data_IF_793217551224
#
_entry.id   IF_793217551224
#
_cell.length_a   1.000
_cell.length_b   1.000
_cell.length_c   1.000
_cell.angle_alpha   90.00
_cell.angle_beta   90.00
_cell.angle_gamma   90.00
#
_symmetry.space_group_name_H-M   'P 1'
#
loop_
_entity.id
_entity.type
_entity.pdbx_description
1 polymer ?
#
# COMPACT_ATOMS: atom_id res chain seq x y z
N UNK A 1 -40.36 -27.20 10.53
CA UNK A 1 -40.78 -27.60 11.41
C UNK A 1 -39.55 -26.85 12.80
N UNK A 2 -39.42 -25.80 12.87
CA UNK A 2 -38.71 -24.65 13.67
C UNK A 2 -39.01 -25.15 15.15
N UNK A 3 -37.19 -25.53 15.35
CA UNK A 3 -37.55 -25.76 17.07
C UNK A 3 -36.31 -24.88 17.45
N UNK A 4 -37.03 -23.84 17.89
CA UNK A 4 -36.03 -22.22 18.59
C UNK A 4 -35.67 -22.84 19.95
N UNK A 5 -34.24 -22.44 19.91
CA UNK A 5 -34.05 -22.72 21.31
C UNK A 5 -33.42 -21.51 21.26
N UNK A 6 -34.11 -20.99 22.46
CA UNK A 6 -34.07 -19.25 23.23
C UNK A 6 -33.22 -20.18 24.37
N UNK A 7 -32.35 -19.35 24.61
CA UNK A 7 -31.03 -19.80 25.69
C UNK A 7 -31.26 -17.70 25.94
N UNK A 8 -31.82 -17.13 26.69
CA UNK A 8 -32.00 -16.51 27.66
C UNK A 8 -31.00 -16.47 28.62
N UNK A 9 -29.56 -15.57 28.59
CA UNK A 9 -29.26 -15.10 29.78
C UNK A 9 -28.01 -14.24 29.45
N UNK A 10 -28.38 -12.68 29.98
CA UNK A 10 -27.59 -11.46 29.82
C UNK A 10 -25.96 -12.28 31.21
N UNK A 11 -24.97 -11.84 30.49
CA UNK A 11 -23.98 -11.24 31.31
C UNK A 11 -22.51 -11.53 30.59
N UNK A 12 -21.36 -10.48 30.36
CA UNK A 12 -20.36 -10.38 30.50
C UNK A 12 -19.43 -11.69 29.26
N UNK A 13 -19.09 -10.69 28.26
CA UNK A 13 -17.82 -11.11 27.49
C UNK A 13 -17.43 -12.60 27.35
N UNK A 14 -17.50 -12.56 26.40
CA UNK A 14 -16.73 -14.24 25.02
C UNK A 14 -16.45 -13.57 23.94
N UNK A 15 -15.15 -13.65 24.19
CA UNK A 15 -14.37 -13.02 22.79
C UNK A 15 -14.51 -13.98 21.81
N UNK A 16 -14.62 -13.70 20.20
CA UNK A 16 -13.61 -14.89 18.79
C UNK A 16 -14.91 -16.13 18.84
N UNK A 17 -15.58 -15.22 17.24
CA UNK A 17 -15.91 -16.35 16.70
C UNK A 17 -16.05 -15.51 15.27
N UNK A 18 -14.93 -15.06 14.92
CA UNK A 18 -15.03 -14.49 13.62
C UNK A 18 -13.14 -15.04 13.15
N UNK A 19 -12.31 -16.10 13.82
CA UNK A 19 -11.63 -16.18 13.33
C UNK A 19 -11.82 -17.46 12.02
N UNK A 20 -12.64 -17.18 10.99
CA UNK A 20 -12.34 -17.81 10.02
C UNK A 20 -11.18 -17.87 8.53
N UNK A 21 -10.38 -18.63 8.60
CA UNK A 21 -9.24 -19.17 7.59
C UNK A 21 -7.97 -17.80 7.36
N UNK A 22 -7.26 -18.34 8.15
CA UNK A 22 -6.12 -17.85 8.14
C UNK A 22 -5.68 -17.44 6.71
N UNK A 23 -5.24 -16.01 6.78
CA UNK A 23 -4.36 -15.31 5.98
C UNK A 23 -3.25 -16.20 6.13
N UNK A 24 -2.32 -16.71 5.11
CA UNK A 24 -1.16 -17.12 5.09
C UNK A 24 -0.58 -17.39 3.11
N UNK A 25 -0.73 -17.06 2.60
CA UNK A 25 -0.32 -17.41 1.48
C UNK A 25 0.79 -15.81 0.34
N UNK A 26 0.48 -15.14 1.36
CA UNK A 26 1.83 -13.75 1.17
C UNK A 26 2.97 -13.74 1.05
N UNK A 27 3.79 -14.66 2.00
CA UNK A 27 5.03 -14.97 1.84
C UNK A 27 5.94 -15.31 1.12
N UNK A 28 5.79 -16.18 -0.15
CA UNK A 28 6.21 -16.83 -1.11
C UNK A 28 6.83 -16.44 -2.43
N UNK A 29 6.89 -15.24 -2.32
CA UNK A 29 7.30 -15.24 -3.83
C UNK A 29 8.01 -13.08 -3.46
N UNK A 30 9.40 -13.44 -2.34
CA UNK A 30 10.36 -12.21 -2.77
C UNK A 30 11.21 -12.82 -3.98
N UNK A 31 10.42 -12.66 -4.92
CA UNK A 31 11.46 -13.04 -6.59
C UNK A 31 12.63 -11.64 -5.75
N UNK A 32 13.76 -11.48 -6.31
CA UNK A 32 14.05 -10.86 -6.39
C UNK A 32 14.10 -10.16 -7.31
N UNK A 33 13.51 -9.19 -8.39
CA UNK A 33 13.18 -8.55 -9.15
C UNK A 33 14.40 -7.50 -8.81
N UNK A 34 15.14 -6.86 -10.29
CA UNK A 34 16.26 -6.20 -10.27
C UNK A 34 14.99 -4.92 -10.45
N UNK A 35 14.44 -4.41 -10.02
CA UNK A 35 13.91 -3.10 -9.56
C UNK A 35 13.80 -1.88 -10.20
N UNK A 36 13.88 -1.56 -11.89
CA UNK A 36 14.30 -0.98 -12.65
C UNK A 36 13.01 0.24 -12.33
N UNK A 37 12.82 0.91 -11.60
CA UNK A 37 12.48 2.16 -10.47
C UNK A 37 11.58 3.21 -11.92
N UNK A 38 12.49 3.35 -12.80
CA UNK A 38 12.14 4.10 -14.18
C UNK A 38 10.94 3.51 -14.90
N UNK A 39 10.42 1.98 -15.05
CA UNK A 39 9.99 1.33 -16.27
C UNK A 39 8.34 1.47 -16.68
N UNK A 40 7.92 2.18 -14.91
CA UNK A 40 6.14 2.55 -15.18
C UNK A 40 6.28 4.73 -16.20
N UNK A 41 5.51 4.62 -17.28
CA UNK A 41 5.33 6.08 -17.61
C UNK A 41 4.74 6.95 -16.39
N UNK A 42 3.68 6.56 -15.39
CA UNK A 42 3.39 6.73 -14.72
C UNK A 42 4.47 7.53 -13.59
N UNK A 43 5.27 6.90 -12.98
CA UNK A 43 5.96 6.95 -12.14
C UNK A 43 6.09 8.52 -11.37
N UNK A 44 6.73 9.13 -12.77
CA UNK A 44 6.75 10.67 -12.37
C UNK A 44 5.29 11.25 -12.10
N UNK A 45 4.39 11.15 -12.24
CA UNK A 45 3.41 12.12 -11.85
C UNK A 45 2.99 11.42 -10.65
N UNK A 46 3.03 9.75 -10.01
CA UNK A 46 2.57 9.54 -9.28
C UNK A 46 3.25 10.23 -7.98
N UNK A 47 4.64 10.19 -8.62
CA UNK A 47 5.61 10.74 -7.31
C UNK A 47 4.93 12.09 -6.67
N UNK A 48 4.88 12.76 -8.40
CA UNK A 48 4.37 14.50 -7.99
C UNK A 48 2.86 14.37 -6.91
N UNK A 49 2.18 13.36 -7.12
CA UNK A 49 0.46 13.43 -6.46
C UNK A 49 0.88 12.95 -5.20
N UNK A 50 1.86 11.70 -5.34
CA UNK A 50 2.34 11.95 -3.57
C UNK A 50 2.44 12.85 -2.68
N UNK A 51 3.38 13.76 -3.10
CA UNK A 51 4.28 14.49 -3.02
C UNK A 51 3.29 15.74 -2.44
N UNK A 52 1.98 16.09 -3.15
CA UNK A 52 1.09 17.13 -2.97
C UNK A 52 0.05 16.68 -2.08
N UNK A 53 -0.46 15.30 -1.89
CA UNK A 53 -1.31 14.85 -0.28
C UNK A 53 -0.32 14.14 0.75
N UNK A 54 1.18 14.79 0.53
CA UNK A 54 1.88 13.83 1.52
C UNK A 54 1.47 12.69 2.04
N UNK A 55 0.83 11.79 1.57
CA UNK A 55 0.65 10.50 1.85
C UNK A 55 0.47 9.52 0.78
N UNK A 56 1.30 8.29 1.13
CA UNK A 56 1.59 7.32 -0.10
C UNK A 56 0.67 5.90 0.38
N UNK A 57 -0.72 5.83 -0.57
CA UNK A 57 -1.09 4.53 -0.13
C UNK A 57 -1.82 4.25 -1.96
N UNK A 58 -1.52 2.96 -1.75
CA UNK A 58 -2.19 2.03 -2.80
C UNK A 58 -3.45 2.43 -3.33
N UNK A 59 -4.53 3.10 -2.76
CA UNK A 59 -6.07 3.44 -2.60
C UNK A 59 -6.06 4.64 -3.45
N UNK A 60 -4.79 5.32 -2.99
CA UNK A 60 -5.13 6.96 -3.47
C UNK A 60 -4.62 6.58 -4.84
N UNK A 61 -3.43 6.52 -5.04
CA UNK A 61 -2.70 5.69 -6.58
C UNK A 61 -3.54 5.51 -7.63
N UNK A 62 -4.72 4.49 -7.54
CA UNK A 62 -5.66 3.68 -8.25
C UNK A 62 -6.72 4.86 -8.13
N UNK A 63 -7.37 5.44 -7.18
CA UNK A 63 -8.23 6.48 -7.42
C UNK A 63 -7.75 7.90 -8.25
N UNK A 64 -6.36 8.26 -7.97
CA UNK A 64 -5.98 8.95 -9.08
C UNK A 64 -5.84 8.89 -10.67
N UNK A 65 -5.65 8.20 -10.81
CA UNK A 65 -4.36 7.62 -11.94
C UNK A 65 -5.49 6.61 -12.80
N UNK A 66 -6.71 5.93 -12.35
CA UNK A 66 -7.54 4.90 -12.59
C UNK A 66 -7.07 3.27 -12.85
N UNK A 67 -5.80 3.23 -12.25
CA UNK A 67 -5.10 1.83 -12.44
C UNK A 67 -5.33 0.75 -11.67
N UNK A 68 -4.78 -0.08 -11.63
CA UNK A 68 -5.61 -2.13 -11.09
C UNK A 68 -4.44 -1.56 -9.75
N UNK A 69 -5.14 -2.57 -9.09
CA UNK A 69 -4.21 -2.43 -7.84
C UNK A 69 -2.63 -3.35 -7.66
N UNK A 70 -2.31 -3.85 -8.72
CA UNK A 70 -0.97 -4.71 -8.70
C UNK A 70 -0.26 -3.76 -9.37
N UNK A 71 -0.59 -3.11 -10.13
CA UNK A 71 0.41 -1.43 -10.85
C UNK A 71 0.40 -0.30 -9.53
N UNK A 72 -0.67 0.14 -9.06
CA UNK A 72 -0.72 1.01 -8.19
C UNK A 72 0.10 0.49 -6.87
N UNK A 73 0.93 -0.97 -6.53
CA UNK A 73 1.14 -1.54 -5.76
C UNK A 73 2.68 -1.46 -6.20
N UNK A 74 3.17 -1.93 -7.40
CA UNK A 74 4.51 -1.63 -7.94
C UNK A 74 5.22 -0.62 -8.39
N UNK A 75 4.10 0.71 -8.36
CA UNK A 75 4.39 2.17 -8.27
C UNK A 75 5.10 2.78 -7.04
N UNK A 76 4.31 1.77 -5.42
CA UNK A 76 4.43 2.43 -4.42
C UNK A 76 5.86 1.44 -3.75
N UNK A 77 6.26 0.19 -4.39
CA UNK A 77 7.20 -0.48 -4.23
C UNK A 77 8.59 -0.16 -4.61
N UNK A 78 8.34 0.15 -5.79
CA UNK A 78 9.58 1.33 -6.52
C UNK A 78 9.96 2.70 -5.60
N UNK A 79 8.88 3.34 -5.49
CA UNK A 79 8.98 4.57 -4.66
C UNK A 79 9.67 3.93 -3.19
N UNK A 80 9.24 2.89 -2.26
CA UNK A 80 10.07 2.57 -1.55
C UNK A 80 11.71 2.54 -1.76
N UNK A 81 11.30 1.81 -3.07
CA UNK A 81 12.99 1.15 -3.12
C UNK A 81 13.66 2.70 -3.65
N UNK A 82 13.32 3.43 -3.96
CA UNK A 82 14.08 4.56 -4.11
C UNK A 82 14.37 5.62 -2.81
N UNK A 83 13.66 4.97 -1.97
CA UNK A 83 13.78 5.77 -0.32
C UNK A 83 13.17 6.85 -0.18
N UNK A 84 11.56 7.41 -1.42
CA UNK A 84 11.48 8.51 -1.50
C UNK A 84 9.61 8.51 -0.29
N UNK A 85 9.57 7.22 -0.19
CA UNK A 85 8.74 6.51 0.96
C UNK A 85 8.84 5.52 2.00
N UNK A 86 8.60 6.44 3.53
CA UNK A 86 8.64 4.97 4.39
C UNK A 86 8.30 3.29 4.23
N UNK A 87 8.70 2.67 4.92
CA UNK A 87 8.27 1.13 4.78
C UNK A 87 6.60 1.40 5.29
N UNK A 88 6.61 -0.08 4.82
CA UNK A 88 4.98 -0.75 4.98
C UNK A 88 4.65 -0.65 6.99
N UNK A 89 4.16 -0.01 7.18
CA UNK A 89 3.63 0.33 8.94
C UNK A 89 2.65 -0.57 8.83
N UNK A 90 2.40 -1.58 9.30
CA UNK A 90 0.93 -2.17 9.27
C UNK A 90 -0.10 -1.27 8.58
N UNK A 91 -1.25 -0.65 9.41
CA UNK A 91 -2.64 -0.27 8.36
C UNK A 91 -2.54 1.21 8.42
N UNK A 92 -1.31 1.47 8.84
CA UNK A 92 -1.08 3.38 8.55
C UNK A 92 -0.68 3.58 6.93
N UNK A 93 -1.11 4.72 6.39
CA UNK A 93 -0.34 4.95 4.88
C UNK A 93 0.92 5.81 5.48
N UNK A 94 1.83 5.23 4.34
CA UNK A 94 3.00 5.32 4.25
C UNK A 94 3.67 7.03 4.07
N UNK A 95 4.43 7.07 5.06
CA UNK A 95 5.26 8.59 5.17
C UNK A 95 6.00 8.92 3.97
N UNK A 96 6.31 10.29 3.90
CA UNK A 96 7.13 10.54 2.88
C UNK A 96 8.59 10.99 3.36
N UNK A 97 9.77 10.47 3.38
CA UNK A 97 11.02 10.33 4.50
C UNK A 97 11.92 11.88 3.39
N UNK A 98 11.91 12.30 2.40
CA UNK A 98 12.62 12.64 1.53
C UNK A 98 11.96 13.91 1.06
N UNK A 99 13.01 15.10 1.35
CA UNK A 99 12.29 16.74 0.58
C UNK A 99 11.81 16.56 -0.70
N UNK A 100 11.05 18.00 -1.00
CA UNK A 100 10.95 17.95 -2.49
C UNK A 100 11.63 18.39 -3.05
N UNK A 101 12.54 19.20 -2.80
CA UNK A 101 13.70 19.99 -3.91
C UNK A 101 15.05 18.33 -4.11
N UNK A 102 15.09 17.43 -3.40
CA UNK A 102 15.90 16.24 -3.90
C UNK A 102 14.92 15.43 -4.77
N UNK A 103 14.03 15.14 -4.14
CA UNK A 103 13.04 14.54 -4.98
C UNK A 103 12.97 14.61 -6.59
N UNK A 104 12.51 16.26 -6.76
CA UNK A 104 12.85 17.06 -8.14
C UNK A 104 14.29 16.70 -8.81
N UNK A 105 15.20 16.81 -8.09
CA UNK A 105 16.85 16.45 -8.91
C UNK A 105 16.80 14.72 -9.39
N UNK A 106 16.51 14.09 -8.78
CA UNK A 106 16.37 12.72 -9.43
C UNK A 106 15.47 12.68 -10.32
N UNK A 107 14.73 13.46 -10.44
CA UNK A 107 13.83 12.99 -11.70
C UNK A 107 14.21 13.61 -13.15
N UNK A 108 15.18 15.11 -12.76
CA UNK A 108 16.08 15.88 -13.38
C UNK A 108 17.41 15.11 -14.32
N UNK A 109 18.19 14.66 -13.15
CA UNK A 109 19.40 13.84 -13.46
C UNK A 109 18.95 12.71 -14.01
N UNK A 110 17.79 11.71 -14.73
CA UNK A 110 17.77 11.03 -15.77
C UNK A 110 16.81 11.35 -17.01
N UNK A 111 16.51 12.09 -16.89
CA UNK A 111 16.40 12.92 -18.42
C UNK A 111 17.30 13.22 -19.19
N UNK A 112 18.75 13.38 -18.68
CA UNK A 112 20.19 13.88 -19.30
C UNK A 112 20.84 12.82 -19.82
#
# INVERSE_FOLDING_TARGET
>A
MKRLVFILTTDSVVLILYTCHMQTRIDRLQGGMTMNFFEDELMKAAVQEVLHQQKASTTMLQRRFHIGYNRARRLIEHMEAAGIISGKNGYEARKIIMDETEIRRMIQDKNK
#
